data_IF_655051184897
#
_entry.id   IF_655051184897
#
_cell.length_a   1.000
_cell.length_b   1.000
_cell.length_c   1.000
_cell.angle_alpha   90.00
_cell.angle_beta   90.00
_cell.angle_gamma   90.00
#
_symmetry.space_group_name_H-M   'P 1'
#
loop_
_entity.id
_entity.type
_entity.pdbx_description
1 polymer ?
#
# COMPACT_ATOMS: atom_id res chain seq x y z
N UNK A 1 1.00 -8.37 -29.61
CA UNK A 1 1.87 -8.12 -27.85
C UNK A 1 3.39 -7.31 -28.20
N UNK A 2 3.12 -6.27 -27.38
CA UNK A 2 4.55 -5.34 -27.42
C UNK A 2 5.44 -6.05 -26.14
N UNK A 3 6.52 -6.15 -27.21
CA UNK A 3 8.01 -7.36 -26.31
C UNK A 3 8.12 -6.17 -25.44
N UNK A 4 8.13 -6.15 -24.15
CA UNK A 4 8.85 -5.49 -22.75
C UNK A 4 10.13 -5.25 -22.96
N UNK A 5 11.01 -6.79 -23.15
CA UNK A 5 12.18 -7.31 -23.05
C UNK A 5 13.23 -6.13 -23.82
N UNK A 6 12.57 -5.72 -25.56
CA UNK A 6 13.39 -5.04 -26.19
C UNK A 6 12.88 -3.31 -25.77
N UNK A 7 12.76 -2.62 -24.13
CA UNK A 7 12.79 -1.82 -23.79
C UNK A 7 14.42 -0.92 -23.29
N UNK A 8 14.77 -0.42 -24.12
CA UNK A 8 15.99 -0.09 -23.88
C UNK A 8 15.69 1.01 -22.82
N UNK A 9 16.64 0.65 -21.81
CA UNK A 9 16.43 1.54 -20.25
C UNK A 9 16.54 3.06 -20.22
N UNK A 10 18.16 3.29 -21.07
CA UNK A 10 18.71 4.49 -21.41
C UNK A 10 18.08 5.13 -22.26
N UNK A 11 17.66 4.92 -23.60
CA UNK A 11 16.27 5.63 -24.63
C UNK A 11 15.19 5.78 -23.55
N UNK A 12 14.69 4.98 -22.90
CA UNK A 12 13.73 5.48 -21.82
C UNK A 12 14.26 6.79 -20.62
N UNK A 13 15.15 6.99 -20.27
CA UNK A 13 15.60 7.54 -18.88
C UNK A 13 16.11 9.08 -19.97
N UNK A 14 16.94 9.09 -20.95
CA UNK A 14 16.53 10.32 -21.30
C UNK A 14 15.91 11.15 -21.89
N UNK A 15 14.60 10.29 -22.32
CA UNK A 15 13.37 11.08 -22.91
C UNK A 15 12.60 12.19 -21.95
N UNK A 16 12.54 12.78 -22.81
CA UNK A 16 11.70 14.20 -22.56
C UNK A 16 10.31 14.47 -22.25
N UNK A 17 9.61 12.99 -22.06
CA UNK A 17 8.47 12.07 -22.18
C UNK A 17 8.39 11.92 -20.83
N UNK A 18 7.97 12.41 -19.62
CA UNK A 18 7.75 11.75 -18.21
C UNK A 18 7.26 10.25 -18.40
N UNK A 19 6.33 10.33 -19.23
CA UNK A 19 5.62 8.75 -19.24
C UNK A 19 6.48 7.96 -19.58
N UNK A 20 7.60 8.09 -21.05
CA UNK A 20 8.74 7.14 -20.92
C UNK A 20 9.32 7.23 -19.72
N UNK A 21 9.84 7.47 -19.22
CA UNK A 21 10.95 8.01 -18.02
C UNK A 21 10.48 6.39 -17.35
N UNK A 22 9.40 6.95 -16.43
CA UNK A 22 8.28 6.16 -15.70
C UNK A 22 8.62 4.44 -15.94
N UNK A 23 8.65 4.06 -17.75
CA UNK A 23 8.71 2.85 -18.12
C UNK A 23 10.31 2.33 -17.96
N UNK A 24 11.27 3.44 -17.88
CA UNK A 24 12.44 2.70 -17.14
C UNK A 24 12.73 1.28 -16.80
N UNK A 25 11.90 1.50 -15.38
CA UNK A 25 11.61 0.53 -14.30
C UNK A 25 11.25 -0.49 -14.77
N UNK A 26 10.70 -0.53 -15.54
CA UNK A 26 10.20 -2.05 -16.41
C UNK A 26 10.77 -2.81 -17.13
N UNK A 27 11.94 -2.05 -17.45
CA UNK A 27 13.25 -2.58 -18.68
C UNK A 27 13.98 -3.53 -18.16
N UNK A 28 14.44 -3.94 -18.90
CA UNK A 28 15.09 -5.31 -18.89
C UNK A 28 16.55 -5.13 -17.69
N UNK A 29 16.11 -4.48 -16.46
CA UNK A 29 17.64 -4.16 -15.84
C UNK A 29 17.83 -5.27 -14.78
N UNK A 30 19.12 -5.74 -14.32
CA UNK A 30 19.72 -6.35 -13.67
C UNK A 30 19.09 -6.25 -11.93
N UNK A 31 19.28 -7.08 -11.22
CA UNK A 31 18.08 -6.66 -9.99
C UNK A 31 19.00 -5.97 -9.10
N UNK A 32 20.41 -6.19 -9.41
CA UNK A 32 21.08 -5.45 -8.45
C UNK A 32 21.01 -4.34 -8.65
N UNK A 33 20.75 -3.28 -9.84
CA UNK A 33 20.58 -2.00 -10.76
C UNK A 33 19.16 -1.13 -10.36
N UNK A 34 18.30 -1.93 -9.96
CA UNK A 34 17.09 -1.48 -10.32
C UNK A 34 16.77 -0.57 -8.95
N UNK A 35 17.09 -0.36 -7.85
CA UNK A 35 17.46 0.62 -7.07
C UNK A 35 18.22 1.92 -7.82
N UNK A 36 19.23 1.90 -8.41
CA UNK A 36 20.06 2.72 -9.12
C UNK A 36 18.93 3.38 -9.63
N UNK A 37 18.72 2.27 -11.01
CA UNK A 37 17.43 2.66 -11.86
C UNK A 37 16.38 3.51 -11.80
N UNK A 38 15.48 3.16 -10.33
CA UNK A 38 14.65 4.01 -9.78
C UNK A 38 14.99 5.14 -8.99
N UNK A 39 16.38 5.39 -8.45
CA UNK A 39 16.61 7.03 -7.85
C UNK A 39 16.88 7.82 -9.49
N UNK A 40 17.42 7.45 -10.51
CA UNK A 40 17.73 8.31 -11.63
C UNK A 40 16.02 8.61 -12.03
N UNK A 41 15.31 7.34 -12.23
CA UNK A 41 13.71 7.90 -12.75
C UNK A 41 13.01 8.99 -12.00
N UNK A 42 13.66 8.68 -10.50
CA UNK A 42 12.87 9.59 -9.89
C UNK A 42 13.25 11.26 -9.70
N UNK A 43 14.53 10.73 -10.14
CA UNK A 43 15.17 12.82 -10.21
C UNK A 43 15.10 12.92 -11.57
N UNK A 44 14.92 12.42 -12.79
CA UNK A 44 14.34 13.18 -13.97
C UNK A 44 13.18 13.19 -13.80
N UNK A 45 12.06 12.39 -13.38
CA UNK A 45 10.60 12.95 -13.09
C UNK A 45 10.77 14.67 -12.63
N UNK A 46 11.28 15.00 -11.71
CA UNK A 46 11.61 16.06 -10.51
C UNK A 46 11.71 17.08 -11.34
N UNK A 47 13.04 16.50 -12.10
CA UNK A 47 13.68 17.28 -13.32
C UNK A 47 12.23 18.02 -14.82
N UNK A 48 11.73 16.81 -14.82
CA UNK A 48 11.04 17.34 -16.00
C UNK A 48 9.64 17.98 -15.58
N UNK A 49 9.14 17.44 -14.27
CA UNK A 49 7.71 17.93 -13.93
C UNK A 49 8.21 19.02 -12.85
N UNK A 50 8.45 19.95 -12.51
CA UNK A 50 8.71 21.09 -11.79
C UNK A 50 7.75 21.73 -10.75
N UNK A 51 6.15 21.34 -11.27
CA UNK A 51 5.05 21.34 -10.31
C UNK A 51 5.14 20.63 -9.30
N UNK A 52 4.72 20.45 -8.23
CA UNK A 52 4.23 19.50 -7.34
C UNK A 52 3.97 18.47 -7.17
N UNK A 53 2.38 19.04 -7.56
CA UNK A 53 0.98 18.06 -7.81
C UNK A 53 0.90 17.45 -9.02
N UNK A 54 1.67 17.96 -10.29
CA UNK A 54 1.89 17.23 -11.41
C UNK A 54 3.11 15.98 -10.95
N UNK A 55 3.83 16.52 -10.03
CA UNK A 55 4.80 15.09 -10.31
C UNK A 55 4.41 14.40 -8.64
N UNK A 56 3.51 14.85 -8.27
CA UNK A 56 2.74 13.47 -7.06
C UNK A 56 2.19 12.83 -7.93
N UNK A 57 1.49 13.22 -9.49
CA UNK A 57 0.85 12.20 -9.78
C UNK A 57 1.81 11.62 -10.33
N UNK A 58 3.14 11.54 -11.02
CA UNK A 58 3.93 10.58 -11.73
C UNK A 58 4.40 9.54 -10.67
N UNK A 59 5.01 10.24 -9.58
CA UNK A 59 5.29 9.35 -8.62
C UNK A 59 4.32 8.22 -8.12
N UNK A 60 2.90 8.74 -7.81
CA UNK A 60 1.96 7.68 -7.61
C UNK A 60 1.40 6.74 -9.10
N UNK A 61 1.90 7.16 -9.74
CA UNK A 61 2.00 5.81 -10.97
C UNK A 61 3.47 5.31 -11.07
N UNK A 62 4.35 5.88 -10.43
CA UNK A 62 5.45 5.02 -10.33
C UNK A 62 5.29 4.21 -9.49
N UNK A 63 5.14 4.16 -8.40
CA UNK A 63 4.49 3.48 -7.07
C UNK A 63 3.66 2.10 -7.26
N UNK A 64 3.13 1.96 -8.40
CA UNK A 64 1.83 1.41 -8.94
C UNK A 64 2.63 0.25 -10.02
N UNK A 65 3.66 0.88 -10.68
CA UNK A 65 4.38 0.21 -12.17
C UNK A 65 5.58 -0.71 -10.90
N UNK A 66 6.25 0.03 -10.36
CA UNK A 66 7.19 -0.27 -9.29
C UNK A 66 6.52 -1.74 -8.54
N UNK A 67 5.65 -1.67 -8.36
CA UNK A 67 5.18 -3.09 -7.67
C UNK A 67 4.84 -4.06 -8.26
N UNK A 68 4.79 -4.13 -9.61
CA UNK A 68 5.62 -4.88 -10.48
C UNK A 68 6.92 -5.55 -10.58
N UNK A 69 7.43 -4.98 -10.18
CA UNK A 69 8.65 -5.21 -10.05
C UNK A 69 9.19 -5.59 -8.89
N UNK A 70 8.33 -5.59 -7.37
CA UNK A 70 8.46 -5.30 -5.82
C UNK A 70 9.67 -4.84 -5.40
N UNK A 71 9.26 -3.12 -6.41
CA UNK A 71 10.27 -2.07 -6.08
C UNK A 71 9.51 -1.06 -4.97
N UNK A 72 8.13 -1.57 -4.56
CA UNK A 72 7.26 -0.25 -3.93
C UNK A 72 8.11 -0.18 -2.69
N UNK A 73 8.64 -0.69 -1.84
CA UNK A 73 8.95 -0.02 -0.57
C UNK A 73 10.02 0.67 -0.87
N UNK A 74 10.92 0.30 -1.59
CA UNK A 74 12.24 0.85 -2.51
C UNK A 74 11.59 2.34 -2.88
N UNK A 75 10.64 2.61 -3.65
CA UNK A 75 10.27 3.44 -4.27
C UNK A 75 9.71 4.96 -3.14
N UNK A 76 8.62 4.20 -1.84
CA UNK A 76 8.70 4.95 -1.04
C UNK A 76 9.57 5.78 -0.15
N UNK A 77 10.56 4.86 0.18
CA UNK A 77 11.96 5.43 0.77
C UNK A 77 12.73 6.29 0.34
N UNK A 78 13.16 6.38 -1.19
CA UNK A 78 13.30 7.04 -2.15
C UNK A 78 13.15 8.56 -2.05
N UNK A 79 11.39 8.39 -2.45
CA UNK A 79 10.70 9.69 -2.58
C UNK A 79 10.69 10.22 -1.06
N UNK A 80 10.38 9.64 0.33
CA UNK A 80 10.88 10.37 1.50
C UNK A 80 11.85 11.22 1.66
N UNK A 81 13.04 10.09 1.40
CA UNK A 81 14.80 10.98 1.29
C UNK A 81 14.89 12.02 0.75
N UNK A 82 14.07 12.15 -0.74
CA UNK A 82 14.11 13.17 -1.32
C UNK A 82 13.31 14.72 -1.38
N UNK A 83 12.71 14.22 0.30
CA UNK A 83 11.33 14.83 0.89
C UNK A 83 10.23 15.59 -0.02
N UNK A 84 10.01 14.45 -1.11
CA UNK A 84 8.60 14.38 -1.60
C UNK A 84 7.90 13.76 -1.10
N UNK A 85 6.56 13.83 -1.93
CA UNK A 85 5.20 13.43 -1.20
C UNK A 85 4.62 12.46 -2.13
N UNK A 86 3.93 11.43 -1.88
CA UNK A 86 2.79 10.97 -2.55
C UNK A 86 1.68 10.57 -0.97
N UNK A 87 0.45 11.27 -1.45
CA UNK A 87 -0.63 11.24 -1.03
C UNK A 87 -1.03 9.73 -0.94
N UNK A 88 -0.82 8.65 0.07
CA UNK A 88 -1.31 7.22 0.11
C UNK A 88 -2.96 7.22 1.04
N UNK A 89 -2.85 8.13 1.32
CA UNK A 89 -4.60 7.91 2.45
C UNK A 89 -5.49 8.07 1.40
N UNK A 90 -5.51 8.67 0.38
CA UNK A 90 -6.73 8.64 -0.49
C UNK A 90 -6.57 7.53 -1.36
N UNK A 91 -5.61 6.35 -1.35
CA UNK A 91 -5.65 5.26 -1.96
C UNK A 91 -6.53 4.03 -1.63
N UNK A 92 -7.55 3.45 -2.39
CA UNK A 92 -8.56 2.64 -1.84
C UNK A 92 -8.09 1.75 -0.95
N UNK A 93 -6.70 0.81 -1.34
CA UNK A 93 -6.40 -0.49 -0.86
C UNK A 93 -5.45 -0.09 0.50
N UNK A 94 -5.17 1.11 0.54
CA UNK A 94 -5.06 2.17 2.06
C UNK A 94 -6.01 1.80 3.02
N UNK A 95 -7.17 2.70 2.17
CA UNK A 95 -8.78 2.74 3.14
C UNK A 95 -8.93 1.31 3.52
N UNK A 96 -8.63 0.28 2.65
CA UNK A 96 -9.50 -0.97 2.97
C UNK A 96 -8.60 -1.54 3.82
N UNK A 97 -7.58 -1.19 3.98
CA UNK A 97 -6.26 -1.89 4.78
C UNK A 97 -6.36 -1.28 6.36
N UNK A 98 -7.17 0.54 6.32
CA UNK A 98 -7.06 0.56 7.61
C UNK A 98 -8.76 0.13 8.22
N UNK A 99 -9.28 -0.11 6.95
CA UNK A 99 -10.90 -0.69 7.48
C UNK A 99 -11.35 -2.27 8.11
N UNK A 100 -10.00 -2.95 7.38
CA UNK A 100 -9.41 -4.02 7.96
C UNK A 100 -8.72 -4.57 9.33
N UNK A 101 -8.03 -3.25 9.52
CA UNK A 101 -7.38 -3.35 10.88
C UNK A 101 -7.90 -3.10 11.81
N UNK A 102 -8.90 -1.95 11.88
CA UNK A 102 -10.20 -1.70 12.87
C UNK A 102 -10.89 -2.90 12.98
N UNK A 103 -11.36 -4.03 11.85
CA UNK A 103 -11.59 -5.17 11.95
C UNK A 103 -11.36 -5.93 12.91
N UNK A 104 -10.03 -6.56 12.54
CA UNK A 104 -9.83 -7.49 13.66
C UNK A 104 -8.74 -6.91 14.59
N UNK A 105 -8.43 -5.00 14.99
CA UNK A 105 -8.56 -4.95 15.98
C UNK A 105 -9.88 -5.23 17.32
N UNK A 106 -11.29 -5.01 16.65
CA UNK A 106 -12.62 -4.91 17.31
C UNK A 106 -12.71 -6.76 17.47
N UNK A 107 -12.42 -7.58 16.78
CA UNK A 107 -12.36 -9.23 16.95
C UNK A 107 -11.47 -9.48 18.28
N UNK A 108 -10.35 -8.54 18.04
CA UNK A 108 -9.36 -8.91 19.44
C UNK A 108 -10.17 -8.23 20.67
N UNK A 109 -10.71 -7.29 20.78
CA UNK A 109 -11.35 -6.35 21.98
C UNK A 109 -12.10 -7.32 22.67
N UNK A 110 -12.89 -8.04 21.36
CA UNK A 110 -13.93 -8.89 21.66
C UNK A 110 -13.91 -10.28 22.44
N UNK A 111 -12.31 -10.90 22.01
CA UNK A 111 -12.15 -12.31 22.37
C UNK A 111 -11.09 -11.87 23.78
N UNK A 112 -10.34 -10.76 24.15
CA UNK A 112 -9.56 -10.33 24.93
C UNK A 112 -10.54 -10.64 26.31
N UNK A 113 -11.65 -9.53 26.33
CA UNK A 113 -12.48 -9.09 27.03
C UNK A 113 -13.12 -10.48 27.17
N UNK A 114 -14.32 -11.07 26.58
CA UNK A 114 -14.76 -12.40 26.90
C UNK A 114 -14.16 -13.32 27.63
N UNK A 115 -12.27 -13.58 27.19
CA UNK A 115 -11.73 -14.45 28.20
C UNK A 115 -11.73 -14.05 29.45
N UNK A 116 -11.73 -12.33 29.65
CA UNK A 116 -11.62 -11.79 31.14
C UNK A 116 -13.04 -11.74 31.82
N UNK A 117 -14.15 -12.52 31.29
CA UNK A 117 -15.37 -12.15 31.46
C UNK A 117 -16.29 -11.53 31.55
N UNK A 118 -16.23 -10.75 30.37
CA UNK A 118 -16.84 -9.56 30.19
C UNK A 118 -18.20 -10.19 29.29
N UNK A 119 -19.34 -9.58 29.65
CA UNK A 119 -20.54 -9.57 29.38
C UNK A 119 -20.57 -9.45 27.38
N UNK A 120 -21.54 -10.12 26.68
CA UNK A 120 -21.81 -10.02 25.73
C UNK A 120 -22.39 -8.43 25.41
N UNK A 121 -23.20 -7.49 26.57
CA UNK A 121 -23.69 -6.65 26.36
C UNK A 121 -22.64 -5.42 26.39
N UNK A 122 -22.02 -5.76 27.19
CA UNK A 122 -20.58 -4.53 27.67
C UNK A 122 -19.95 -4.51 26.13
N UNK A 123 -19.51 -5.79 25.89
CA UNK A 123 -18.33 -6.04 24.13
C UNK A 123 -19.36 -5.70 23.29
N UNK A 124 -20.51 -5.77 23.11
CA UNK A 124 -21.36 -4.88 21.99
C UNK A 124 -21.61 -3.54 22.39
N UNK A 125 -21.04 -2.94 23.78
CA UNK A 125 -21.07 -1.46 23.63
C UNK A 125 -19.95 -0.71 23.39
N UNK A 126 -18.73 -1.41 23.78
CA UNK A 126 -17.08 -0.71 24.12
C UNK A 126 -16.93 -0.80 22.13
N UNK A 127 -17.14 -2.30 21.29
CA UNK A 127 -17.09 -2.32 20.00
C UNK A 127 -17.94 -1.17 19.10
N UNK A 128 -19.62 -1.37 19.29
CA UNK A 128 -20.39 -0.53 18.71
C UNK A 128 -20.79 -1.71 18.28
N UNK A 129 -20.62 -3.10 17.98
CA UNK A 129 -21.00 -3.94 17.33
C UNK A 129 -22.13 -4.99 17.69
N UNK A 130 -23.45 -5.42 16.64
CA UNK A 130 -24.29 -6.21 17.04
C UNK A 130 -24.09 -6.86 18.41
N UNK A 131 -24.62 -7.60 19.67
CA UNK A 131 -24.54 -8.86 20.03
C UNK A 131 -24.62 -10.22 19.05
N UNK A 132 -25.28 -10.10 17.82
CA UNK A 132 -25.17 -11.25 16.91
C UNK A 132 -23.66 -11.30 16.39
N UNK A 133 -23.18 -10.08 15.77
CA UNK A 133 -21.81 -10.41 15.07
C UNK A 133 -20.75 -10.30 16.53
N UNK A 134 -20.90 -9.85 17.50
CA UNK A 134 -20.02 -10.60 18.57
C UNK A 134 -20.37 -11.82 19.40
N UNK A 135 -21.22 -12.84 19.09
CA UNK A 135 -21.39 -14.10 19.63
C UNK A 135 -20.92 -14.57 18.57
N UNK A 136 -20.85 -14.29 17.09
CA UNK A 136 -20.38 -15.28 16.10
C UNK A 136 -18.62 -15.17 16.05
N UNK A 137 -18.15 -13.69 16.28
CA UNK A 137 -16.30 -13.88 16.57
C UNK A 137 -16.29 -14.70 17.51
N UNK A 138 -16.76 -14.65 19.12
CA UNK A 138 -16.67 -15.80 20.16
C UNK A 138 -16.65 -17.47 19.43
N UNK A 139 -18.16 -17.44 18.61
CA UNK A 139 -17.93 -18.96 18.62
C UNK A 139 -16.61 -19.29 17.73
N UNK A 140 -16.45 -18.51 16.39
CA UNK A 140 -15.51 -18.96 15.59
C UNK A 140 -13.80 -18.85 16.50
N UNK A 141 -13.98 -18.86 17.61
CA UNK A 141 -12.71 -19.19 18.15
C UNK A 141 -12.94 -20.04 19.46
N UNK A 142 -14.02 -20.00 20.13
CA UNK A 142 -14.27 -20.76 21.23
C UNK A 142 -15.82 -21.85 20.61
N UNK A 143 -15.71 -23.13 19.72
CA UNK A 143 -17.20 -23.18 19.37
C UNK A 143 -18.01 -23.88 20.29
N UNK A 144 -17.59 -24.05 21.37
CA UNK A 144 -18.03 -24.89 22.31
C UNK A 144 -18.60 -23.87 23.50
N UNK A 145 -18.69 -22.84 23.09
CA UNK A 145 -19.38 -21.77 24.00
C UNK A 145 -20.70 -21.32 23.95
N UNK A 146 -22.06 -22.27 24.65
CA UNK A 146 -22.91 -21.91 24.64
C UNK A 146 -23.45 -20.28 25.37
N UNK A 147 -24.47 -19.29 24.63
CA UNK A 147 -24.58 -18.79 24.93
C UNK A 147 -26.14 -18.20 25.71
N UNK A 148 -26.21 -18.11 26.65
CA UNK A 148 -27.68 -18.29 27.30
C UNK A 148 -28.42 -16.81 27.06
#
# INVERSE_FOLDING_TARGET
MINLNGLNEESLLHSEVPERVLMAILGNVPKEQRVETLRLVIERLRFLVPHKNKLSRYLSQLLIIARMRKLAKETIEIVNDMTLRVDVEKDYLYQQGIEKGLEKNQEKVILTGWKEGLSLKLLSTITGLSQKKVKAIIRKSYPDVSFS
#
